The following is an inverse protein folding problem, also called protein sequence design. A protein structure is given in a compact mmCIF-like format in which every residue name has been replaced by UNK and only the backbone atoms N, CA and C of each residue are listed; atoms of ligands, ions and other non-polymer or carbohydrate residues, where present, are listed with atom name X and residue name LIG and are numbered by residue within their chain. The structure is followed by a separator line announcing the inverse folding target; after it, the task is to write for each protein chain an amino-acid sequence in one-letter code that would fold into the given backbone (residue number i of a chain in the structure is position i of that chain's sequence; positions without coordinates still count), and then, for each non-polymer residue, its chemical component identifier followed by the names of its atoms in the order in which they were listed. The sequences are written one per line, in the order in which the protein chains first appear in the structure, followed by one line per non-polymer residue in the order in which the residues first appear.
data_IF_643804086505
#
_entry.id   IF_643804086505
#
_cell.length_a   1.000
_cell.length_b   1.000
_cell.length_c   1.000
_cell.angle_alpha   90.00
_cell.angle_beta   90.00
_cell.angle_gamma   90.00
#
_symmetry.space_group_name_H-M   'P 1'
#
loop_
_entity.id
_entity.type
_entity.pdbx_description
1 polymer ?
#
# COMPACT_ATOMS: atom_id res chain seq x y z
N UNK A 1 8.32 0.70 -13.90
CA UNK A 1 9.84 0.42 -13.02
C UNK A 1 9.33 -0.70 -12.00
N UNK A 2 10.13 -1.44 -12.19
CA UNK A 2 10.58 -2.27 -10.46
C UNK A 2 9.99 -1.29 -9.17
N UNK A 3 8.88 -1.73 -8.76
CA UNK A 3 8.67 -1.83 -7.58
C UNK A 3 9.74 -1.62 -6.40
N UNK A 4 10.34 -0.58 -5.77
CA UNK A 4 11.51 -0.74 -4.46
C UNK A 4 10.04 -0.13 -3.05
N UNK A 5 9.98 -1.06 -2.13
CA UNK A 5 10.30 -0.74 -0.76
C UNK A 5 11.00 -0.53 0.11
N UNK A 6 10.90 0.40 0.65
CA UNK A 6 12.21 0.82 1.62
C UNK A 6 11.21 1.02 3.07
N UNK A 7 12.15 -0.16 3.99
CA UNK A 7 11.13 0.28 5.25
C UNK A 7 12.03 1.29 6.30
N UNK A 8 11.38 2.05 7.21
CA UNK A 8 12.09 2.56 8.02
C UNK A 8 11.32 2.71 9.36
N UNK A 9 12.30 2.69 10.46
CA UNK A 9 11.30 2.19 11.70
C UNK A 9 11.42 3.20 12.21
N UNK A 10 10.63 4.29 12.95
CA UNK A 10 10.15 4.74 13.87
C UNK A 10 10.06 4.55 15.40
N UNK A 11 10.31 5.72 16.33
CA UNK A 11 10.06 5.34 17.56
C UNK A 11 8.47 4.65 17.39
N UNK A 12 7.22 5.27 17.12
CA UNK A 12 6.02 4.78 16.84
C UNK A 12 5.23 4.46 15.99
N UNK A 13 5.55 3.51 14.67
CA UNK A 13 5.45 3.30 14.00
C UNK A 13 6.57 2.62 13.12
N UNK A 14 6.24 1.67 12.39
CA UNK A 14 6.75 1.31 11.08
C UNK A 14 6.65 1.75 9.75
N UNK A 15 7.73 2.77 9.36
CA UNK A 15 6.82 2.95 7.76
C UNK A 15 7.75 2.01 6.37
N UNK A 16 6.46 1.72 5.62
CA UNK A 16 6.89 1.59 4.39
C UNK A 16 6.49 1.91 3.13
N UNK A 17 7.79 3.21 2.74
CA UNK A 17 7.93 3.44 1.61
C UNK A 17 7.91 2.80 0.16
N UNK A 18 6.71 2.93 -0.36
CA UNK A 18 7.29 2.47 -1.86
C UNK A 18 6.40 3.49 -2.88
N UNK A 19 7.95 2.70 -4.18
CA UNK A 19 8.11 3.99 -5.18
C UNK A 19 7.77 2.87 -6.29
N UNK A 20 7.07 3.20 -7.05
CA UNK A 20 7.07 3.10 -8.69
C UNK A 20 5.66 2.63 -9.03
N UNK A 21 5.44 1.58 -9.64
CA UNK A 21 4.29 1.14 -10.25
C UNK A 21 4.01 -0.10 -9.23
N UNK A 22 2.60 -0.15 -8.52
CA UNK A 22 2.20 -1.23 -7.66
C UNK A 22 1.07 -1.92 -8.52
N UNK A 23 1.29 -3.31 -8.97
CA UNK A 23 0.33 -4.52 -9.62
C UNK A 23 0.15 -5.38 -8.71
N UNK A 24 -0.89 -6.11 -8.75
CA UNK A 24 -1.88 -7.31 -7.86
C UNK A 24 -0.67 -7.45 -7.60
N UNK A 25 0.57 -8.34 -7.59
CA UNK A 25 1.37 -9.54 -7.21
C UNK A 25 2.18 -8.44 -6.04
N UNK A 26 2.41 -6.96 -6.55
CA UNK A 26 3.26 -6.73 -5.56
C UNK A 26 2.36 -6.24 -4.35
N UNK A 27 0.93 -5.67 -4.54
CA UNK A 27 0.03 -5.41 -3.22
C UNK A 27 0.29 -6.54 -2.30
N UNK A 28 0.20 -8.08 -3.10
CA UNK A 28 0.31 -9.00 -1.97
C UNK A 28 1.47 -9.18 -1.51
N UNK A 29 2.91 -8.78 -1.76
CA UNK A 29 3.95 -8.21 -1.05
C UNK A 29 4.14 -7.61 -0.02
N UNK A 30 3.91 -6.62 -0.42
CA UNK A 30 3.35 -5.34 0.49
C UNK A 30 2.63 -5.36 1.61
N UNK A 31 1.36 -6.34 1.49
CA UNK A 31 -0.15 -6.88 2.39
C UNK A 31 0.98 -8.15 3.10
N UNK A 32 2.00 -8.90 2.87
CA UNK A 32 2.31 -9.86 3.70
C UNK A 32 3.87 -9.19 4.27
N UNK A 33 4.36 -8.13 3.57
CA UNK A 33 5.10 -7.70 4.72
C UNK A 33 4.99 -6.67 5.60
N UNK A 34 3.77 -5.94 5.37
CA UNK A 34 3.08 -5.19 6.47
C UNK A 34 2.63 -6.51 8.07
N UNK A 35 1.94 -7.24 7.44
CA UNK A 35 1.79 -8.32 8.28
C UNK A 35 2.64 -8.98 8.91
N UNK A 36 3.95 -9.50 8.46
CA UNK A 36 5.20 -9.87 9.44
C UNK A 36 5.80 -8.97 9.69
N UNK A 37 5.93 -7.41 9.51
CA UNK A 37 6.54 -6.65 10.74
C UNK A 37 5.75 -5.98 11.33
N UNK A 38 4.13 -6.33 11.89
CA UNK A 38 3.23 -5.94 13.11
C UNK A 38 3.24 -7.32 13.50
N UNK A 39 3.12 -8.01 13.10
CA UNK A 39 3.19 -9.54 14.28
C UNK A 39 5.04 -9.49 14.83
N UNK A 40 5.88 -9.56 14.08
CA UNK A 40 7.37 -9.45 15.05
C UNK A 40 7.09 -8.25 15.63
N UNK A 41 7.00 -7.25 15.41
CA UNK A 41 7.30 -5.63 16.36
C UNK A 41 6.24 -5.79 17.33
N UNK A 42 4.84 -6.00 16.74
CA UNK A 42 3.69 -5.30 17.86
C UNK A 42 3.74 -3.92 17.80
N UNK A 43 4.57 -3.24 16.70
CA UNK A 43 4.40 -1.86 16.51
C UNK A 43 3.38 -1.22 15.07
N UNK A 44 2.76 -0.19 15.48
CA UNK A 44 1.70 -0.27 13.77
C UNK A 44 2.68 0.16 12.78
N UNK A 45 2.14 0.06 11.33
CA UNK A 45 2.66 -0.63 10.08
C UNK A 45 2.11 0.96 9.52
N UNK A 46 2.73 1.78 8.62
CA UNK A 46 2.14 2.83 7.93
C UNK A 46 2.62 2.47 6.45
N UNK A 47 1.98 2.44 5.49
CA UNK A 47 2.45 2.05 3.89
C UNK A 47 2.26 3.29 3.49
N UNK A 48 2.93 3.99 2.68
CA UNK A 48 3.31 5.27 2.32
C UNK A 48 3.42 4.77 1.37
N UNK A 49 2.44 5.60 0.27
CA UNK A 49 2.12 5.28 -0.87
C UNK A 49 2.31 6.81 -1.64
N UNK A 50 2.86 7.48 -1.25
CA UNK A 50 2.83 9.26 -1.66
C UNK A 50 3.41 9.24 -3.31
N UNK A 51 5.06 8.04 -3.57
CA UNK A 51 5.40 8.17 -4.86
C UNK A 51 5.33 7.41 -5.67
N UNK A 52 4.20 6.41 -5.48
CA UNK A 52 3.71 5.67 -6.88
C UNK A 52 3.35 6.23 -7.98
N UNK A 53 3.61 5.45 -8.88
CA UNK A 53 3.35 6.39 -10.34
C UNK A 53 1.89 5.57 -11.39
N UNK A 54 1.94 4.57 -10.51
CA UNK A 54 0.86 3.85 -10.98
C UNK A 54 0.19 2.75 -9.58
N UNK A 55 -1.07 2.85 -10.08
CA UNK A 55 -1.55 1.64 -9.11
C UNK A 55 -3.13 0.73 -9.77
N UNK A 56 -3.03 -0.55 -10.01
CA UNK A 56 -4.51 -0.86 -10.36
C UNK A 56 -5.04 -1.26 -9.69
N UNK A 57 -6.48 -1.39 -10.36
CA UNK A 57 -7.88 -1.68 -9.61
C UNK A 57 -7.87 -2.78 -8.71
N UNK A 58 -6.60 -4.24 -8.97
CA UNK A 58 -6.78 -5.24 -8.17
C UNK A 58 -5.74 -5.20 -6.98
N UNK A 59 -4.54 -4.37 -6.84
CA UNK A 59 -3.88 -4.22 -5.82
C UNK A 59 -4.51 -2.69 -5.07
N UNK A 60 -5.68 -1.69 -6.07
CA UNK A 60 -6.33 -0.94 -5.07
C UNK A 60 -7.10 -1.85 -4.15
N UNK A 61 -7.83 -2.73 -4.36
CA UNK A 61 -8.33 -3.88 -3.48
C UNK A 61 -7.69 -4.44 -2.33
N UNK A 62 -6.42 -4.91 -2.20
CA UNK A 62 -5.61 -5.40 -1.67
C UNK A 62 -5.90 -4.11 -0.66
N UNK A 63 -5.66 -3.01 -0.70
CA UNK A 63 -4.80 -1.97 0.01
C UNK A 63 -5.91 -1.27 0.74
N UNK A 64 -6.87 -1.39 0.25
CA UNK A 64 -8.39 -1.36 1.05
C UNK A 64 -8.89 -2.59 1.44
N UNK A 65 -8.78 -3.70 1.68
CA UNK A 65 -8.66 -4.85 2.66
C UNK A 65 -7.33 -4.02 3.65
N UNK A 66 -6.27 -3.81 3.64
CA UNK A 66 -5.21 -3.84 4.74
C UNK A 66 -5.94 -2.55 5.83
N UNK A 67 -6.19 -1.85 5.29
CA UNK A 67 -7.25 -0.55 6.02
C UNK A 67 -8.23 -1.40 7.25
N UNK A 68 -8.99 -2.21 6.93
CA UNK A 68 -9.65 -3.05 7.48
C UNK A 68 -9.00 -3.82 9.01
N UNK A 69 -7.58 -3.73 9.09
CA UNK A 69 -6.78 -3.48 10.11
C UNK A 69 -6.90 -2.48 10.80
N UNK A 70 -6.97 -2.02 12.11
CA UNK A 70 -6.72 -0.75 12.41
C UNK A 70 -5.13 -0.45 13.33
N UNK A 71 -4.02 -1.30 12.89
CA UNK A 71 -2.66 -1.02 13.20
C UNK A 71 -1.88 -1.12 11.69
N UNK A 72 -2.57 -1.04 10.83
CA UNK A 72 -2.27 -0.99 9.87
C UNK A 72 -2.61 0.39 8.64
N UNK A 73 -1.87 1.55 8.47
CA UNK A 73 -2.00 2.82 8.18
C UNK A 73 -2.07 2.83 6.38
N UNK A 74 -2.63 3.16 5.36
CA UNK A 74 -2.34 3.74 4.51
C UNK A 74 -2.20 5.05 3.98
N UNK A 75 -1.15 5.64 3.76
CA UNK A 75 -0.79 7.02 3.53
C UNK A 75 -0.64 7.06 2.04
N UNK A 76 -0.76 8.74 1.64
CA UNK A 76 -0.89 8.94 -0.36
C UNK A 76 -1.85 8.21 -0.88
N UNK A 77 -3.15 7.18 -0.46
CA UNK A 77 -3.84 6.64 -0.92
C UNK A 77 -5.12 7.36 -1.35
N UNK A 78 -5.44 8.89 -1.03
CA UNK A 78 -6.29 9.90 -1.83
C UNK A 78 -6.25 10.46 -2.78
N UNK A 79 -4.84 9.63 -3.70
CA UNK A 79 -5.10 10.41 -5.01
C UNK A 79 -5.01 9.02 -6.35
N UNK A 80 -5.31 8.38 -5.55
CA UNK A 80 -5.50 6.93 -6.54
C UNK A 80 -6.86 6.39 -6.54
N UNK A 81 -7.94 6.52 -5.46
CA UNK A 81 -9.01 6.19 -5.29
C UNK A 81 -9.62 6.50 -6.66
N UNK A 82 -10.23 7.97 -7.36
CA UNK A 82 -10.53 8.62 -8.12
C UNK A 82 -9.72 8.34 -9.22
N UNK A 83 -8.52 7.66 -9.69
CA UNK A 83 -8.43 7.82 -11.01
C UNK A 83 -8.47 5.93 -11.00
N UNK A 84 -8.73 5.09 -9.99
CA UNK A 84 -9.08 3.70 -10.33
C UNK A 84 -10.52 3.20 -10.73
N UNK A 85 -11.53 4.44 -9.98
CA UNK A 85 -12.73 4.37 -10.79
C UNK A 85 -13.21 4.93 -11.55
N UNK A 86 -12.41 6.25 -12.40
CA UNK A 86 -12.31 6.89 -13.75
C UNK A 86 -12.30 5.55 -14.62
N UNK A 87 -11.01 4.81 -14.54
CA UNK A 87 -10.63 3.76 -15.41
C UNK A 87 -11.45 2.70 -15.70
N UNK A 88 -12.18 2.18 -14.08
CA UNK A 88 -13.04 1.19 -14.41
C UNK A 88 -14.41 1.46 -14.91
N UNK A 89 -14.46 3.08 -14.52
CA UNK A 89 -16.37 3.09 -15.76
C UNK A 89 -15.69 3.49 -17.61
N UNK A 90 -14.22 3.65 -17.29
CA UNK A 90 -14.44 4.17 -18.81
C UNK A 90 -14.20 3.20 -20.12
N UNK A 91 -14.73 1.25 -19.40
CA UNK A 91 -14.39 0.01 -19.88
C UNK A 91 -15.73 -0.82 -19.80
N UNK A 92 -16.91 -0.07 -19.44
CA UNK A 92 -18.60 -0.45 -19.35
C UNK A 92 -19.09 -0.07 -19.91
#
# INVERSE_FOLDING_TARGET
MPTQITQTEHQNETRLRVEGEVLYDDAIVIERLAKEILAESGIPVCVDLADIDFLDSEAASILVRMQTNKDLVIDGMEIFLQSAIDTAERTA
#
